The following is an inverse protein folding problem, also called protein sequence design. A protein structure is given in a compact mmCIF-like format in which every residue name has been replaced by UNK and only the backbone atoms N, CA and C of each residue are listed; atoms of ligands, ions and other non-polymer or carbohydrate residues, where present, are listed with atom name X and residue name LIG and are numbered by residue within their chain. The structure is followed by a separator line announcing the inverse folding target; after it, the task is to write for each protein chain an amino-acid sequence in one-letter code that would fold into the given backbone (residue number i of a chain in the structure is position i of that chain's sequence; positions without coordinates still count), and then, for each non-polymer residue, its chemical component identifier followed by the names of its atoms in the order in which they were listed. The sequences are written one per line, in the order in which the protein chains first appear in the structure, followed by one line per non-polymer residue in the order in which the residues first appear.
data_IF_111822212943
#
_entry.id   IF_111822212943
#
_cell.length_a   1.000
_cell.length_b   1.000
_cell.length_c   1.000
_cell.angle_alpha   90.00
_cell.angle_beta   90.00
_cell.angle_gamma   90.00
#
_symmetry.space_group_name_H-M   'P 1'
#
loop_
_entity.id
_entity.type
_entity.pdbx_description
1 polymer ?
#
# COMPACT_ATOMS: atom_id res chain seq x y z
N UNK A 1 6.55 -16.68 35.90
CA UNK A 1 5.28 -16.44 35.10
C UNK A 1 6.36 -17.14 33.40
N UNK A 2 6.29 -18.04 32.75
CA UNK A 2 6.81 -18.48 31.73
C UNK A 2 5.81 -18.18 30.86
N UNK A 3 6.28 -16.71 29.87
CA UNK A 3 5.26 -16.69 29.25
C UNK A 3 6.24 -17.89 27.90
N UNK A 4 5.14 -18.77 27.78
CA UNK A 4 5.92 -19.68 26.63
C UNK A 4 5.77 -19.23 25.17
N UNK A 5 6.19 -18.57 24.50
CA UNK A 5 6.01 -18.39 23.41
C UNK A 5 6.02 -19.12 22.68
N UNK A 6 4.80 -19.92 21.99
CA UNK A 6 4.30 -21.28 21.03
C UNK A 6 5.10 -20.85 20.22
N UNK A 7 6.21 -21.69 19.52
CA UNK A 7 6.36 -20.73 18.19
C UNK A 7 5.27 -21.73 17.41
N UNK A 8 5.20 -20.83 16.40
CA UNK A 8 3.96 -20.99 14.96
C UNK A 8 4.29 -22.40 14.43
N UNK A 9 3.15 -23.17 14.42
CA UNK A 9 2.65 -24.51 14.06
C UNK A 9 3.59 -24.13 12.24
N UNK A 10 4.43 -25.32 11.86
CA UNK A 10 4.56 -25.57 10.86
C UNK A 10 3.82 -25.53 9.84
N UNK A 11 2.27 -25.54 9.68
CA UNK A 11 1.92 -25.51 8.85
C UNK A 11 1.00 -23.57 8.86
N UNK A 12 0.90 -23.16 10.08
CA UNK A 12 1.12 -21.60 9.85
C UNK A 12 2.14 -20.95 9.30
N UNK A 13 3.14 -21.27 9.51
CA UNK A 13 4.72 -20.50 8.88
C UNK A 13 4.65 -21.09 7.59
N UNK A 14 4.05 -21.87 6.93
CA UNK A 14 3.63 -22.48 5.08
C UNK A 14 3.01 -21.72 4.75
N UNK A 15 1.63 -21.54 5.27
CA UNK A 15 -0.06 -20.30 4.94
C UNK A 15 0.99 -19.25 4.63
N UNK A 16 1.39 -18.32 5.89
CA UNK A 16 2.01 -16.93 5.81
C UNK A 16 3.20 -16.77 4.84
N UNK A 17 3.78 -18.11 4.45
CA UNK A 17 4.82 -17.98 2.88
C UNK A 17 4.22 -17.94 1.62
N UNK A 18 3.40 -19.06 1.80
CA UNK A 18 2.56 -18.61 0.92
C UNK A 18 1.87 -17.33 0.03
N UNK A 19 1.30 -16.80 1.19
CA UNK A 19 0.53 -15.85 1.20
C UNK A 19 1.15 -14.79 1.03
N UNK A 20 1.99 -14.60 1.49
CA UNK A 20 3.72 -13.35 0.98
C UNK A 20 4.20 -13.64 -0.05
N UNK A 21 4.07 -14.81 -0.42
CA UNK A 21 4.32 -15.26 -2.24
C UNK A 21 3.40 -14.90 -3.17
N UNK A 22 2.32 -14.87 -2.92
CA UNK A 22 1.22 -14.28 -3.58
C UNK A 22 1.26 -13.12 -3.69
N UNK A 23 1.15 -12.24 -2.89
CA UNK A 23 1.32 -10.62 -2.73
C UNK A 23 2.29 -9.73 -3.56
N UNK A 24 3.82 -10.88 -3.24
CA UNK A 24 4.75 -10.11 -3.53
C UNK A 24 4.80 -10.71 -5.44
N UNK A 25 4.01 -11.74 -6.22
CA UNK A 25 3.70 -11.65 -7.40
C UNK A 25 2.69 -10.59 -7.61
N UNK A 26 1.82 -10.66 -7.69
CA UNK A 26 0.43 -9.56 -7.45
C UNK A 26 1.33 -8.23 -7.65
N UNK A 27 1.55 -7.70 -6.70
CA UNK A 27 2.92 -6.45 -6.72
C UNK A 27 3.28 -6.38 -8.07
N UNK A 28 4.47 -7.42 -8.06
CA UNK A 28 5.26 -7.71 -8.87
C UNK A 28 5.11 -7.22 -10.65
N UNK A 29 3.19 -7.92 -10.88
CA UNK A 29 2.52 -7.91 -12.02
C UNK A 29 2.40 -6.78 -12.19
N UNK A 30 1.76 -5.90 -11.15
CA UNK A 30 1.31 -4.90 -10.87
C UNK A 30 2.09 -3.92 -12.08
N UNK A 31 3.79 -3.69 -11.17
CA UNK A 31 4.75 -2.95 -11.59
C UNK A 31 4.96 -2.75 -12.70
N UNK A 32 4.59 -4.10 -13.61
CA UNK A 32 5.70 -4.15 -14.95
C UNK A 32 4.23 -4.31 -15.88
N UNK A 33 2.78 -4.13 -15.73
CA UNK A 33 1.74 -4.09 -16.01
C UNK A 33 1.44 -2.85 -16.65
N UNK A 34 1.64 -2.21 -17.54
CA UNK A 34 1.72 -1.44 -18.32
C UNK A 34 1.68 -1.28 -20.33
N UNK A 35 2.35 -3.39 -20.31
CA UNK A 35 2.03 -3.33 -21.31
C UNK A 35 0.48 -3.93 -21.76
N UNK A 36 0.18 -4.13 -23.27
CA UNK A 36 -1.05 -4.60 -23.76
C UNK A 36 -1.01 -5.92 -23.45
N UNK A 37 -1.02 -6.94 -22.57
CA UNK A 37 -0.83 -8.05 -22.97
C UNK A 37 -2.55 -8.66 -23.40
N UNK A 38 -3.11 -9.27 -24.21
CA UNK A 38 -4.20 -9.82 -24.48
C UNK A 38 -4.05 -10.69 -24.09
N UNK A 39 -5.85 -11.21 -23.56
CA UNK A 39 -5.78 -12.91 -23.02
C UNK A 39 -6.73 -11.96 -21.37
N UNK A 40 -6.96 -13.66 -20.52
CA UNK A 40 -7.35 -13.16 -19.31
C UNK A 40 -6.40 -13.15 -18.06
N UNK A 41 -6.61 -12.89 -17.04
CA UNK A 41 -5.61 -12.52 -15.92
C UNK A 41 -4.18 -13.73 -16.00
N UNK A 42 -4.71 -15.20 -16.17
CA UNK A 42 -4.05 -16.48 -16.14
C UNK A 42 -3.04 -16.10 -17.57
N UNK A 43 -3.26 -15.77 -18.65
CA UNK A 43 -2.46 -15.67 -19.73
C UNK A 43 -1.26 -14.44 -19.61
N UNK A 44 -1.67 -13.57 -18.84
CA UNK A 44 -1.11 -12.24 -18.85
C UNK A 44 -0.45 -12.89 -17.44
N UNK A 45 -0.70 -13.39 -16.63
CA UNK A 45 0.67 -13.62 -15.24
C UNK A 45 1.86 -14.85 -16.04
N UNK A 46 1.07 -15.82 -16.69
CA UNK A 46 1.87 -16.70 -17.46
C UNK A 46 3.15 -16.32 -18.38
N UNK A 47 2.44 -15.16 -18.89
CA UNK A 47 3.18 -14.41 -19.94
C UNK A 47 4.61 -13.59 -19.18
N UNK A 48 4.04 -12.71 -18.26
CA UNK A 48 5.05 -12.17 -17.20
C UNK A 48 6.08 -12.86 -16.50
N UNK A 49 5.34 -13.78 -16.04
CA UNK A 49 6.33 -15.21 -15.27
C UNK A 49 7.68 -15.48 -16.16
N UNK A 50 7.28 -15.91 -17.88
CA UNK A 50 8.10 -16.68 -19.05
C UNK A 50 8.71 -15.13 -19.30
N UNK A 51 8.37 -13.68 -19.53
CA UNK A 51 9.20 -12.56 -19.86
C UNK A 51 9.93 -12.29 -18.85
N UNK A 52 9.42 -12.18 -17.54
CA UNK A 52 10.45 -11.39 -16.37
C UNK A 52 11.34 -13.03 -15.90
N UNK A 53 11.18 -14.00 -16.17
CA UNK A 53 12.12 -14.77 -15.52
C UNK A 53 11.49 -15.43 -14.15
N UNK A 54 10.49 -14.86 -13.66
CA UNK A 54 10.02 -14.63 -12.24
C UNK A 54 10.06 -16.29 -11.40
N UNK A 55 10.66 -16.18 -10.38
CA UNK A 55 10.16 -17.97 -9.96
C UNK A 55 8.85 -18.05 -9.29
N UNK A 56 7.85 -18.71 -9.80
CA UNK A 56 6.85 -18.51 -8.49
C UNK A 56 6.19 -20.20 -8.56
N UNK A 57 5.69 -20.75 -7.73
CA UNK A 57 5.39 -22.40 -7.83
C UNK A 57 4.00 -21.89 -8.41
N UNK A 58 3.46 -23.04 -9.06
CA UNK A 58 2.20 -22.73 -10.35
C UNK A 58 0.86 -22.87 -9.20
N UNK A 59 0.67 -23.60 -8.51
CA UNK A 59 -0.17 -22.86 -7.29
C UNK A 59 -0.61 -21.33 -7.09
N UNK A 60 0.52 -21.19 -6.75
CA UNK A 60 0.12 -19.76 -6.36
C UNK A 60 0.38 -18.46 -7.53
N UNK A 61 0.62 -19.10 -8.58
CA UNK A 61 0.60 -18.35 -9.76
C UNK A 61 -1.00 -18.60 -10.25
N UNK A 62 -1.81 -19.69 -10.50
CA UNK A 62 -3.12 -20.12 -10.56
C UNK A 62 -4.13 -19.20 -9.28
N UNK A 63 -3.74 -19.00 -8.24
CA UNK A 63 -4.38 -18.25 -7.26
C UNK A 63 -4.49 -16.79 -7.63
N UNK A 64 -3.52 -16.02 -7.92
CA UNK A 64 -2.78 -14.86 -8.71
C UNK A 64 -4.24 -14.78 -9.53
N UNK A 65 -4.35 -15.46 -10.71
CA UNK A 65 -4.77 -14.89 -11.96
C UNK A 65 -6.47 -15.33 -10.97
N UNK A 66 -6.48 -16.05 -10.00
CA UNK A 66 -8.04 -15.52 -9.78
C UNK A 66 -8.58 -14.91 -8.89
N UNK A 67 -7.91 -14.33 -8.00
CA UNK A 67 -7.58 -12.86 -7.36
C UNK A 67 -8.29 -11.87 -7.87
N UNK A 68 -7.20 -11.70 -8.93
CA UNK A 68 -7.56 -10.94 -10.20
C UNK A 68 -8.98 -10.79 -10.75
N UNK A 69 -9.05 -12.34 -11.21
CA UNK A 69 -10.07 -12.41 -11.92
C UNK A 69 -11.86 -11.72 -10.61
N UNK A 70 -11.77 -12.18 -9.54
CA UNK A 70 -12.53 -11.54 -8.52
C UNK A 70 -12.44 -10.15 -8.12
N UNK A 71 -11.70 -10.00 -8.24
CA UNK A 71 -11.33 -8.37 -7.83
C UNK A 71 -12.47 -7.50 -8.83
N UNK A 72 -13.50 -7.63 -8.47
CA UNK A 72 -14.69 -6.08 -9.10
C UNK A 72 -15.09 -6.59 -10.90
N UNK A 73 -14.43 -8.04 -11.15
CA UNK A 73 -15.17 -8.82 -12.41
C UNK A 73 -14.41 -8.39 -13.69
N UNK A 74 -13.48 -7.01 -13.30
CA UNK A 74 -12.97 -6.54 -14.27
C UNK A 74 -11.23 -7.35 -14.74
N UNK A 75 -10.94 -8.45 -14.03
CA UNK A 75 -9.62 -8.70 -14.45
C UNK A 75 -8.81 -7.52 -13.90
N UNK A 76 -8.86 -6.25 -13.72
CA UNK A 76 -7.84 -5.40 -13.83
C UNK A 76 -6.99 -5.52 -12.37
N UNK A 77 -5.64 -5.34 -12.57
CA UNK A 77 -4.66 -5.37 -11.78
C UNK A 77 -4.50 -4.00 -10.61
N UNK A 78 -5.22 -2.79 -11.41
CA UNK A 78 -5.45 -1.56 -10.88
C UNK A 78 -6.25 -1.57 -9.70
N UNK A 79 -7.83 -2.26 -10.26
CA UNK A 79 -8.49 -2.40 -9.53
C UNK A 79 -8.12 -2.87 -8.24
N UNK A 80 -7.36 -4.50 -8.77
CA UNK A 80 -7.66 -5.11 -7.07
C UNK A 80 -6.42 -4.40 -6.25
N UNK A 81 -5.21 -3.85 -7.02
CA UNK A 81 -4.33 -2.73 -6.17
C UNK A 81 -4.85 -1.74 -5.21
N UNK A 82 -5.98 -1.04 -5.54
CA UNK A 82 -6.88 -0.02 -5.43
C UNK A 82 -8.22 -0.60 -4.27
N UNK A 83 -8.53 -1.87 -4.21
CA UNK A 83 -9.13 -2.42 -3.55
C UNK A 83 -8.42 -2.47 -1.90
N UNK A 84 -7.21 -3.20 -2.77
CA UNK A 84 -6.31 -4.36 -1.12
C UNK A 84 -5.88 -2.75 -0.54
N UNK A 85 -5.70 -1.66 -1.08
CA UNK A 85 -5.52 -0.33 -0.17
C UNK A 85 -6.34 -0.02 0.41
N UNK A 86 -7.63 0.37 -0.05
CA UNK A 86 -8.96 0.70 1.06
C UNK A 86 -9.46 -0.31 2.21
N UNK A 87 -9.04 -1.87 1.80
CA UNK A 87 -10.33 -2.76 2.52
C UNK A 87 -9.56 -3.58 2.99
N UNK A 88 -8.03 -3.78 2.80
CA UNK A 88 -6.79 -4.46 3.92
C UNK A 88 -6.34 -3.85 4.74
N UNK A 89 -6.03 -4.67 5.97
CA UNK A 89 -5.78 -4.81 7.40
C UNK A 89 -4.05 -3.67 6.46
N UNK A 90 -4.01 -2.60 7.78
CA UNK A 90 -3.17 -1.57 7.55
C UNK A 90 -1.44 -2.30 7.26
N UNK A 91 -1.70 -3.39 8.32
CA UNK A 91 -0.31 -4.35 8.31
C UNK A 91 0.26 -4.73 7.04
N UNK A 92 -1.01 -5.35 6.44
CA UNK A 92 -0.77 -5.94 5.37
C UNK A 92 -0.40 -4.66 3.91
N UNK A 93 -1.19 -4.17 4.11
CA UNK A 93 -0.84 -2.70 2.90
C UNK A 93 1.21 -2.51 3.14
N UNK A 94 1.34 -2.12 4.35
CA UNK A 94 2.37 -1.79 4.68
C UNK A 94 3.26 -3.05 4.56
N UNK A 95 3.36 -4.28 4.30
CA UNK A 95 4.01 -5.01 3.49
C UNK A 95 3.88 -5.19 2.00
N UNK A 96 2.85 -4.81 1.20
CA UNK A 96 2.81 -4.43 -0.08
C UNK A 96 3.46 -3.60 -0.38
N UNK A 97 3.53 -2.51 0.18
CA UNK A 97 4.55 -1.13 0.21
C UNK A 97 5.77 -1.70 0.01
N UNK A 98 6.06 -2.26 1.47
CA UNK A 98 7.67 -2.64 1.46
C UNK A 98 7.65 -3.31 -0.06
N UNK A 99 6.93 -4.53 -0.56
CA UNK A 99 7.36 -5.10 -1.58
C UNK A 99 7.54 -4.28 -2.46
N UNK A 100 6.57 -3.47 -2.75
CA UNK A 100 6.39 -2.62 -3.98
C UNK A 100 7.47 -1.72 -4.23
N UNK A 101 7.99 -1.03 -3.01
CA UNK A 101 9.42 -0.60 -3.07
C UNK A 101 10.20 -0.87 -3.50
N UNK A 102 10.60 -2.69 -3.02
CA UNK A 102 12.08 -3.80 -3.18
C UNK A 102 12.03 -3.98 -4.64
N UNK A 103 10.63 -4.24 -5.37
CA UNK A 103 10.33 -4.61 -6.76
C UNK A 103 10.22 -3.52 -7.83
N UNK A 104 10.42 -2.44 -6.92
CA UNK A 104 10.52 -0.91 -7.96
C UNK A 104 12.10 -1.19 -9.28
N UNK A 105 12.31 -0.95 -10.09
CA UNK A 105 13.05 -0.82 -11.17
C UNK A 105 13.88 0.83 -11.18
N UNK A 106 12.80 1.61 -10.94
CA UNK A 106 13.03 3.04 -11.11
C UNK A 106 11.57 3.86 -10.66
N UNK A 107 11.90 5.28 -11.18
CA UNK A 107 11.45 6.38 -10.91
C UNK A 107 9.66 6.41 -10.91
N UNK A 108 9.39 5.95 -12.17
CA UNK A 108 8.17 5.58 -12.66
C UNK A 108 7.26 4.80 -11.49
N UNK A 109 7.97 3.37 -11.00
CA UNK A 109 7.01 2.24 -10.50
C UNK A 109 7.17 3.03 -9.20
N UNK A 110 8.41 3.71 -8.76
CA UNK A 110 8.55 4.50 -7.11
C UNK A 110 7.44 5.13 -6.82
N UNK A 111 6.58 6.17 -7.98
CA UNK A 111 5.63 7.34 -8.17
C UNK A 111 4.16 6.31 -7.87
N UNK A 112 4.31 5.03 -8.62
CA UNK A 112 3.01 4.34 -8.77
C UNK A 112 2.91 3.65 -7.01
N UNK A 113 3.95 3.58 -6.50
CA UNK A 113 3.59 3.22 -5.02
C UNK A 113 3.60 4.03 -3.97
N UNK A 114 4.11 5.24 -4.20
CA UNK A 114 3.84 6.32 -3.25
C UNK A 114 2.21 6.80 -3.65
N UNK A 115 1.96 6.66 -5.22
CA UNK A 115 0.23 7.36 -5.09
C UNK A 115 -0.71 6.32 -4.90
N UNK A 116 -0.08 5.02 -5.28
CA UNK A 116 -1.34 3.94 -4.86
C UNK A 116 -0.86 3.42 -3.74
N UNK A 117 -0.02 2.68 -2.57
CA UNK A 117 0.02 2.04 -1.78
C UNK A 117 0.00 3.28 -0.59
N UNK A 118 1.11 4.28 -0.59
CA UNK A 118 1.57 5.15 0.74
C UNK A 118 0.28 5.84 0.57
N UNK A 119 0.25 6.88 -0.39
CA UNK A 119 -0.85 8.33 -0.05
C UNK A 119 -2.06 7.40 0.41
N UNK A 120 -2.87 6.15 0.08
CA UNK A 120 -4.06 5.90 1.14
C UNK A 120 -3.75 4.86 2.08
N UNK A 121 -2.76 4.51 2.70
CA UNK A 121 -2.36 3.99 3.41
C UNK A 121 -2.42 5.31 4.78
N UNK A 122 -1.58 6.58 4.34
CA UNK A 122 -1.17 7.84 5.28
C UNK A 122 -2.68 8.51 5.06
N UNK A 123 -3.16 8.27 4.32
CA UNK A 123 -4.63 9.25 4.16
C UNK A 123 -5.63 8.62 4.76
N UNK A 124 -5.49 7.23 5.27
CA UNK A 124 -7.01 6.85 5.99
C UNK A 124 -5.96 6.21 7.19
N UNK A 125 -4.73 5.83 7.61
CA UNK A 125 -4.43 5.42 8.68
C UNK A 125 -3.31 6.08 9.09
N UNK A 126 -3.25 7.91 9.29
CA UNK A 126 -2.41 8.06 9.31
C UNK A 126 -1.40 8.35 10.67
N UNK A 127 -1.69 7.29 11.71
CA UNK A 127 -1.35 6.80 12.92
C UNK A 127 0.19 5.57 12.32
N UNK A 128 0.18 5.61 11.10
CA UNK A 128 1.30 4.66 10.13
C UNK A 128 3.09 5.22 10.25
N UNK A 129 2.88 6.83 10.46
CA UNK A 129 3.46 7.92 10.20
C UNK A 129 5.09 7.23 10.52
N UNK A 130 5.00 7.05 11.99
CA UNK A 130 6.35 6.66 12.75
C UNK A 130 7.30 5.16 11.98
N UNK A 131 6.34 4.51 11.33
CA UNK A 131 6.52 3.71 11.10
C UNK A 131 7.43 3.86 9.26
N UNK A 132 6.96 4.37 8.17
CA UNK A 132 7.49 5.86 7.64
C UNK A 132 8.90 6.57 7.92
N UNK A 133 8.92 7.05 9.06
CA UNK A 133 9.83 7.99 9.35
C UNK A 133 11.07 6.74 9.95
N UNK A 134 10.67 5.55 10.61
CA UNK A 134 11.44 4.48 10.72
C UNK A 134 12.50 3.80 9.66
N UNK A 135 11.60 3.65 8.49
CA UNK A 135 12.12 2.90 7.05
C UNK A 135 13.04 4.12 6.34
N UNK A 136 12.32 5.28 6.52
CA UNK A 136 13.11 6.13 6.08
C UNK A 136 14.70 6.40 6.08
N UNK A 137 14.93 5.95 7.00
CA UNK A 137 16.40 6.01 7.59
C UNK A 137 17.10 4.55 7.62
N UNK A 138 16.38 3.51 6.97
CA UNK A 138 17.58 2.41 6.68
C UNK A 138 17.42 1.97 5.45
N UNK A 139 16.52 2.60 4.28
CA UNK A 139 16.15 2.28 3.32
C UNK A 139 16.17 3.55 2.00
N UNK A 140 17.26 3.93 1.74
CA UNK A 140 17.35 5.17 0.73
C UNK A 140 16.30 5.40 -0.46
N UNK A 141 15.97 3.94 -1.22
CA UNK A 141 14.90 3.57 -2.28
C UNK A 141 13.59 4.29 -1.21
N UNK A 142 13.02 3.52 -0.07
CA UNK A 142 11.67 3.64 0.08
C UNK A 142 11.85 5.39 0.98
N UNK A 143 13.38 6.46 1.34
CA UNK A 143 13.33 7.51 1.44
C UNK A 143 12.82 8.65 0.09
N UNK A 144 13.51 7.98 -1.00
CA UNK A 144 13.26 8.21 -2.24
C UNK A 144 11.62 8.74 -2.53
N UNK A 145 10.78 7.30 -2.33
CA UNK A 145 9.15 7.11 -2.71
C UNK A 145 8.38 8.31 -1.77
N UNK A 146 9.11 8.22 -0.81
CA UNK A 146 8.36 9.27 0.20
C UNK A 146 7.95 10.56 -0.17
N UNK A 147 9.00 10.73 -1.38
CA UNK A 147 9.03 12.31 -1.84
C UNK A 147 7.84 12.13 -2.91
N UNK A 148 7.51 11.29 -3.46
CA UNK A 148 6.23 11.12 -4.60
C UNK A 148 5.29 10.85 -3.56
N UNK A 149 4.76 11.31 -2.36
CA UNK A 149 3.19 10.93 -1.57
C UNK A 149 3.02 12.80 -1.64
N UNK A 150 1.51 12.72 -2.39
CA UNK A 150 0.50 13.94 -1.68
C UNK A 150 -0.43 13.64 -0.98
N UNK A 151 -0.77 14.58 -0.60
CA UNK A 151 -1.49 15.15 0.98
C UNK A 151 -2.97 14.07 0.50
N UNK A 152 -3.67 13.95 -0.34
CA UNK A 152 -4.87 13.70 -0.70
C UNK A 152 -5.98 14.11 0.47
N UNK A 153 -5.98 12.84 1.46
CA UNK A 153 -6.85 12.83 2.50
C UNK A 153 -6.21 12.79 3.43
N UNK A 154 -5.03 13.16 3.99
CA UNK A 154 -4.44 13.01 5.27
C UNK A 154 -4.34 14.43 6.32
N UNK A 155 -4.59 14.20 7.21
CA UNK A 155 -4.74 14.95 8.07
C UNK A 155 -3.48 16.12 8.19
N UNK A 156 -4.02 17.51 8.84
CA UNK A 156 -2.75 18.50 8.88
C UNK A 156 -1.51 17.92 9.90
N UNK A 157 -2.08 17.25 10.83
CA UNK A 157 -0.81 16.86 11.39
C UNK A 157 -0.28 15.59 10.61
N UNK A 158 -0.42 14.94 9.55
CA UNK A 158 0.13 13.65 9.52
C UNK A 158 1.28 14.56 7.96
N UNK A 159 0.21 14.95 7.20
CA UNK A 159 1.15 16.07 6.28
C UNK A 159 2.07 16.88 6.74
N UNK A 160 2.14 17.71 7.52
CA UNK A 160 3.17 18.18 8.07
C UNK A 160 4.08 17.83 8.60
N UNK A 161 3.96 16.37 9.25
CA UNK A 161 5.63 15.55 9.41
C UNK A 161 5.75 14.81 8.34
N UNK A 162 5.20 14.53 7.13
CA UNK A 162 5.40 14.03 5.52
C UNK A 162 6.54 14.84 5.26
N UNK A 163 6.14 16.30 5.23
CA UNK A 163 6.77 17.57 4.62
C UNK A 163 8.26 17.43 5.50
N UNK A 164 8.23 17.28 6.33
CA UNK A 164 9.40 17.05 7.04
C UNK A 164 10.30 15.92 6.73
N UNK A 165 9.70 14.97 6.58
CA UNK A 165 10.97 13.80 6.37
C UNK A 165 11.06 14.35 4.97
N UNK A 166 10.34 14.17 4.12
CA UNK A 166 10.13 14.74 2.36
C UNK A 166 11.19 15.50 2.27
N UNK A 167 11.39 16.71 2.88
CA UNK A 167 12.40 17.89 3.15
C UNK A 167 13.69 17.44 3.01
N UNK A 168 14.10 16.15 3.98
CA UNK A 168 15.68 15.65 3.80
C UNK A 168 15.69 15.13 3.02
N UNK A 169 15.18 14.26 2.56
CA UNK A 169 15.38 13.36 1.42
C UNK A 169 16.74 14.48 0.24
N UNK A 170 17.49 13.81 0.01
CA UNK A 170 18.60 14.19 -0.93
C UNK A 170 18.73 14.22 -2.41
N UNK A 171 17.67 13.50 -3.29
CA UNK A 171 17.60 13.38 -4.44
C UNK A 171 15.77 12.77 -4.33
N UNK A 172 15.01 13.69 -4.60
CA UNK A 172 13.30 13.86 -4.57
C UNK A 172 12.74 13.02 -5.61
N UNK A 173 11.88 12.43 -5.99
CA UNK A 173 11.25 12.16 -7.09
C UNK A 173 10.78 13.80 -7.64
N UNK A 174 10.87 13.42 -9.24
CA UNK A 174 10.81 14.76 -10.45
C UNK A 174 9.00 14.53 -9.40
N UNK A 175 8.11 13.93 -9.17
CA UNK A 175 6.81 14.09 -9.07
C UNK A 175 6.58 14.74 -7.45
N UNK A 176 7.30 15.19 -6.64
CA UNK A 176 7.41 15.79 -5.40
C UNK A 176 6.53 17.09 -5.80
N UNK A 177 6.07 17.58 -4.47
CA UNK A 177 5.36 18.55 -4.98
C UNK A 177 6.22 19.78 -4.02
N UNK A 178 6.47 21.13 -4.47
CA UNK A 178 7.82 21.89 -4.10
C UNK A 178 7.53 22.15 -2.50
N UNK A 179 8.76 22.54 -1.88
CA UNK A 179 8.18 22.35 -0.15
C UNK A 179 8.19 24.24 -0.15
N UNK A 180 6.87 24.46 0.43
CA UNK A 180 7.10 25.80 0.85
C UNK A 180 5.74 26.68 -0.01
N UNK A 181 5.90 26.38 -1.48
CA UNK A 181 5.11 26.11 -2.16
C UNK A 181 2.93 25.96 -1.64
N UNK A 182 1.99 26.83 -1.46
CA UNK A 182 0.62 26.35 -0.64
C UNK A 182 0.48 25.16 -2.18
N UNK A 183 -0.23 24.22 -1.38
CA UNK A 183 -0.69 23.23 -2.58
C UNK A 183 -1.69 23.58 -3.66
N UNK A 184 -1.27 23.87 -4.69
CA UNK A 184 -2.00 24.94 -5.51
C UNK A 184 -3.30 23.81 -5.95
N UNK A 185 -4.03 24.78 -6.26
CA UNK A 185 -5.88 24.51 -6.74
C UNK A 185 -6.11 23.15 -7.81
N UNK A 186 -5.19 22.50 -7.72
CA UNK A 186 -5.16 21.40 -8.57
C UNK A 186 -5.17 19.92 -7.19
N UNK A 187 -5.07 20.49 -6.02
CA UNK A 187 -5.13 19.25 -5.07
C UNK A 187 -6.74 19.64 -4.50
N UNK A 188 -7.11 19.64 -5.01
CA UNK A 188 -8.78 19.74 -4.62
C UNK A 188 -9.60 18.75 -3.63
N UNK A 189 -8.78 17.34 -3.06
CA UNK A 189 -9.43 16.50 -2.19
C UNK A 189 -9.22 17.11 -0.70
N UNK A 190 -7.84 18.14 -0.36
CA UNK A 190 -7.28 18.34 0.37
C UNK A 190 -8.01 19.44 0.83
N UNK A 191 -9.00 20.51 -0.09
CA UNK A 191 -9.43 21.54 0.26
C UNK A 191 -10.85 21.00 0.53
N UNK A 192 -11.16 19.98 0.14
CA UNK A 192 -12.40 19.10 -0.03
C UNK A 192 -12.73 18.24 1.55
N UNK A 193 -11.40 18.51 2.57
CA UNK A 193 -11.87 17.90 3.71
C UNK A 193 -12.83 18.68 4.78
N UNK A 194 -13.19 18.15 5.70
CA UNK A 194 -14.03 18.01 6.47
C UNK A 194 -12.98 18.78 7.87
N UNK A 195 -13.48 19.77 8.98
CA UNK A 195 -12.62 20.06 9.88
C UNK A 195 -12.31 18.51 10.85
N UNK A 196 -13.59 17.58 11.02
CA UNK A 196 -13.34 16.64 11.78
C UNK A 196 -12.13 15.94 10.97
N UNK A 197 -12.24 16.07 9.28
CA UNK A 197 -11.21 15.13 8.88
C UNK A 197 -9.66 15.36 9.09
N UNK A 198 -9.76 16.65 8.79
CA UNK A 198 -8.31 17.58 9.22
C UNK A 198 -7.73 17.05 10.77
N UNK A 199 -8.66 16.85 11.41
CA UNK A 199 -8.00 16.62 12.57
C UNK A 199 -8.00 15.17 13.26
N UNK A 200 -8.21 14.06 12.61
CA UNK A 200 -8.59 12.83 12.96
C UNK A 200 -7.00 12.39 11.62
N UNK A 201 -6.16 11.30 12.56
CA UNK A 201 -5.49 10.92 11.62
C UNK A 201 -5.89 9.43 11.18
N UNK A 202 -6.56 8.76 11.72
CA UNK A 202 -7.23 7.67 11.21
C UNK A 202 -9.10 7.58 10.90
N UNK A 203 -9.13 7.34 9.77
CA UNK A 203 -10.47 7.54 9.11
C UNK A 203 -10.60 6.37 8.13
N UNK A 204 -9.83 5.32 8.07
CA UNK A 204 -10.07 3.72 7.43
C UNK A 204 -11.01 3.18 8.16
N UNK A 205 -10.96 1.67 7.63
CA UNK A 205 -12.09 0.15 8.20
C UNK A 205 -11.42 -0.09 9.49
N UNK A 206 -9.75 0.50 9.80
CA UNK A 206 -9.48 -0.12 10.78
C UNK A 206 -8.96 1.39 11.78
N UNK A 207 -8.77 1.26 13.10
CA UNK A 207 -8.73 2.17 13.78
C UNK A 207 -7.41 1.24 15.06
N UNK A 208 -6.73 2.16 15.47
CA UNK A 208 -5.43 1.79 16.28
C UNK A 208 -5.86 2.22 18.02
N UNK A 209 -5.95 1.05 18.85
CA UNK A 209 -6.10 1.48 20.37
C UNK A 209 -5.30 1.85 21.01
N UNK A 210 -4.94 2.42 22.14
CA UNK A 210 -4.05 3.03 22.92
C UNK A 210 -2.80 2.29 22.99
N UNK A 211 -2.57 0.77 22.83
CA UNK A 211 -1.37 -0.31 22.79
C UNK A 211 -0.92 -0.48 21.53
N UNK A 212 -1.41 0.29 20.42
CA UNK A 212 -1.03 0.38 19.26
C UNK A 212 -1.49 -1.19 18.49
N UNK A 213 -2.42 -1.52 18.87
CA UNK A 213 -2.82 -2.55 18.15
C UNK A 213 -4.31 -2.36 17.27
N UNK A 214 -4.41 -2.89 15.87
CA UNK A 214 -5.61 -2.79 14.92
C UNK A 214 -7.20 -3.61 15.46
N UNK A 215 -8.16 -2.69 15.77
CA UNK A 215 -9.37 -2.99 15.73
C UNK A 215 -9.81 -2.61 14.16
N UNK A 216 -11.02 -3.18 13.84
CA UNK A 216 -12.17 -3.20 12.93
C UNK A 216 -12.89 -2.60 13.65
N UNK A 217 -13.92 -1.72 13.64
CA UNK A 217 -15.08 -1.39 14.39
C UNK A 217 -16.18 -2.52 14.04
N UNK A 218 -17.24 -2.78 15.11
CA UNK A 218 -18.18 -3.81 14.50
C UNK A 218 -18.68 -2.95 13.57
N UNK A 219 -19.43 -3.67 12.61
CA UNK A 219 -20.48 -2.50 11.45
C UNK A 219 -21.44 -2.69 12.28
N UNK A 220 -21.75 -1.68 11.99
CA UNK A 220 -23.57 -1.00 13.11
C UNK A 220 -24.64 -1.87 12.41
N UNK A 221 -25.08 -2.86 13.17
CA UNK A 221 -25.97 -3.28 12.88
C UNK A 221 -27.14 -2.11 12.57
N UNK A 222 -27.45 -2.06 11.27
CA UNK A 222 -28.22 -1.19 10.81
C UNK A 222 -29.62 -1.31 11.88
N UNK A 223 -29.97 -0.64 11.91
CA UNK A 223 -31.15 -0.29 12.52
C UNK A 223 -32.26 -1.00 11.38
N UNK A 224 -32.93 -1.90 11.78
CA UNK A 224 -33.55 -2.72 11.47
C UNK A 224 -35.24 -1.69 10.98
N UNK A 225 -35.27 -1.19 9.39
CA UNK A 225 -36.39 0.20 9.43
C UNK A 225 -37.67 -0.67 9.07
#
# INVERSE_FOLDING_TARGET
MNNDLLEPDAATAQEDAETAALQRLLVAFWLHERQDFAGGPAEQLARFVADTGYSVAFDILHEAANEIAYAEGSGDIDGWMALASFAWHPDQIWKLLLDGVELSDGDAQLTLVATFLAEPLLSHYGSCLPLFAEQVTTDPKFERMITGIWRAKMSDRVWARLRVLQAHAPDPLASMLPIGEPESETNSAAESLSRADRMNDDKGLFYRDIAGAWFRPPVPRNPVR
#
